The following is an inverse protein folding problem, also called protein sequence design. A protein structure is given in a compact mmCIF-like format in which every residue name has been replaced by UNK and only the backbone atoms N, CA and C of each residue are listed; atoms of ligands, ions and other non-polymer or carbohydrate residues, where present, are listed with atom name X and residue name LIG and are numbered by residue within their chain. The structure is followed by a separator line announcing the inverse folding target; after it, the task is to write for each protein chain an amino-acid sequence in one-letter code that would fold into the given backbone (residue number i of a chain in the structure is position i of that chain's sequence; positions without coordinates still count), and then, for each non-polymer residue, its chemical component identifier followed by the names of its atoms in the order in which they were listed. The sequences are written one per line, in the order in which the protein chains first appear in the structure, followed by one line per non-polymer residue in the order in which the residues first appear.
data_IF_851851726276
#
_entry.id   IF_851851726276
#
_cell.length_a   1.000
_cell.length_b   1.000
_cell.length_c   1.000
_cell.angle_alpha   90.00
_cell.angle_beta   90.00
_cell.angle_gamma   90.00
#
_symmetry.space_group_name_H-M   'P 1'
#
loop_
_entity.id
_entity.type
_entity.pdbx_description
1 polymer ?
#
# COMPACT_ATOMS: atom_id res chain seq x y z
N UNK A 1 -12.47 -24.56 -7.53
CA UNK A 1 -12.55 -23.00 -7.30
C UNK A 1 -12.18 -22.11 -8.73
N UNK A 2 -12.89 -20.90 -8.41
CA UNK A 2 -12.89 -20.20 -9.68
C UNK A 2 -11.30 -19.05 -9.61
N UNK A 3 -10.18 -19.65 -10.07
CA UNK A 3 -9.25 -18.68 -10.28
C UNK A 3 -9.60 -17.21 -10.63
N UNK A 4 -9.38 -16.06 -10.15
CA UNK A 4 -9.39 -14.91 -10.63
C UNK A 4 -8.11 -14.13 -10.72
N UNK A 5 -7.29 -13.59 -11.44
CA UNK A 5 -6.45 -12.95 -11.57
C UNK A 5 -6.70 -10.85 -11.44
N UNK A 6 -5.97 -10.43 -10.52
CA UNK A 6 -5.87 -8.93 -10.41
C UNK A 6 -4.91 -8.72 -11.28
N UNK A 7 -4.72 -7.25 -11.49
CA UNK A 7 -3.69 -6.76 -11.96
C UNK A 7 -3.70 -5.33 -11.81
N UNK A 8 -2.44 -4.76 -12.21
CA UNK A 8 -2.69 -2.67 -12.04
C UNK A 8 -1.43 -3.41 -13.27
N UNK A 9 -1.48 -1.60 -13.89
CA UNK A 9 -0.38 -1.20 -14.92
C UNK A 9 -0.06 0.64 -14.26
N UNK A 10 1.31 0.88 -14.86
CA UNK A 10 1.54 1.58 -13.62
C UNK A 10 3.08 2.28 -15.09
N UNK A 11 2.97 3.60 -14.59
CA UNK A 11 4.02 4.34 -15.79
C UNK A 11 4.76 5.42 -14.68
N UNK A 12 5.81 5.74 -14.97
CA UNK A 12 6.29 7.08 -14.18
C UNK A 12 6.01 8.50 -15.18
N UNK A 13 6.07 9.34 -14.14
CA UNK A 13 5.91 11.01 -14.15
C UNK A 13 7.26 11.71 -14.10
N UNK A 14 7.21 12.57 -13.86
CA UNK A 14 7.96 13.92 -13.42
C UNK A 14 8.71 13.31 -12.05
N UNK A 15 10.16 13.30 -12.14
CA UNK A 15 10.92 13.41 -10.97
C UNK A 15 10.82 10.99 -10.63
N UNK A 16 10.30 11.14 -9.12
CA UNK A 16 10.18 9.72 -8.78
C UNK A 16 8.36 9.82 -8.73
N UNK A 17 7.56 10.25 -9.14
CA UNK A 17 6.09 9.85 -9.45
C UNK A 17 6.22 9.33 -9.91
N UNK A 18 5.08 7.87 -9.64
CA UNK A 18 4.68 7.01 -10.43
C UNK A 18 2.93 6.73 -10.61
N UNK A 19 2.48 6.77 -11.31
CA UNK A 19 1.02 6.54 -11.64
C UNK A 19 0.88 5.35 -12.44
N UNK A 20 -0.42 4.84 -11.09
CA UNK A 20 -0.81 3.23 -11.16
C UNK A 20 -2.05 2.91 -11.63
N UNK A 21 -2.83 2.41 -12.27
CA UNK A 21 -4.05 2.02 -12.62
C UNK A 21 -4.86 0.23 -11.71
N UNK A 22 -5.61 0.84 -10.46
CA UNK A 22 -5.80 -0.30 -9.92
C UNK A 22 -7.41 -0.28 -10.44
N UNK A 23 -7.91 -1.20 -10.71
CA UNK A 23 -9.31 -1.60 -11.01
C UNK A 23 -9.88 -0.14 -12.14
N UNK A 24 -10.82 0.44 -10.84
CA UNK A 24 -11.44 1.53 -11.63
C UNK A 24 -10.38 2.92 -11.27
N UNK A 25 -9.76 2.69 -10.55
CA UNK A 25 -9.34 4.14 -9.91
C UNK A 25 -7.60 3.89 -10.07
N UNK A 26 -6.88 5.24 -9.48
CA UNK A 26 -5.94 5.89 -9.77
C UNK A 26 -5.10 6.09 -8.92
N UNK A 27 -3.98 5.46 -8.40
CA UNK A 27 -3.21 5.47 -7.58
C UNK A 27 -1.83 6.52 -7.85
N UNK A 28 -1.42 7.82 -7.16
CA UNK A 28 -0.34 7.99 -7.45
C UNK A 28 0.99 8.10 -6.34
N UNK A 29 2.23 7.69 -6.22
CA UNK A 29 2.69 7.55 -5.58
C UNK A 29 4.20 8.87 -5.46
N UNK A 30 5.19 8.70 -4.59
CA UNK A 30 5.92 9.49 -4.93
C UNK A 30 7.16 9.44 -3.62
N UNK A 31 8.19 9.76 -3.85
CA UNK A 31 9.55 9.88 -2.87
C UNK A 31 9.18 11.45 -1.71
N UNK A 32 9.44 11.30 -0.90
CA UNK A 32 9.69 12.55 0.04
C UNK A 32 11.12 13.42 -0.90
N UNK A 33 10.77 14.79 -0.56
CA UNK A 33 11.55 15.82 -1.83
C UNK A 33 13.09 15.52 -1.42
N UNK A 34 13.56 15.46 -0.11
CA UNK A 34 14.93 14.63 0.70
C UNK A 34 15.66 13.60 -0.27
N UNK A 35 14.16 12.95 -0.75
CA UNK A 35 14.50 11.18 -1.67
C UNK A 35 14.38 11.90 -3.32
N UNK A 36 14.19 12.75 -3.58
CA UNK A 36 14.37 12.99 -5.14
C UNK A 36 12.82 13.19 -5.48
N UNK A 37 11.94 13.13 -4.96
CA UNK A 37 10.83 13.09 -5.39
C UNK A 37 10.28 14.57 -5.58
N UNK A 38 9.24 14.78 -5.50
CA UNK A 38 7.96 15.99 -5.76
C UNK A 38 7.36 16.70 -4.40
N UNK A 39 7.33 15.39 -3.48
CA UNK A 39 5.82 15.32 -2.49
C UNK A 39 4.30 15.25 -2.67
N UNK A 40 4.10 15.30 -4.26
CA UNK A 40 2.31 14.53 -4.38
C UNK A 40 1.81 13.55 -3.90
N UNK A 41 2.55 12.75 -3.23
CA UNK A 41 1.59 11.69 -2.65
C UNK A 41 2.42 11.05 -1.78
N UNK A 42 1.62 9.64 -0.89
CA UNK A 42 2.91 8.98 0.35
C UNK A 42 3.72 7.93 -0.72
N UNK A 43 4.82 7.46 0.02
CA UNK A 43 5.34 6.52 -1.27
C UNK A 43 5.09 4.84 -1.07
N UNK A 44 5.59 4.32 -2.01
CA UNK A 44 5.11 3.19 -2.42
C UNK A 44 5.05 2.12 -1.16
N UNK A 45 5.84 2.22 0.07
CA UNK A 45 6.42 1.33 1.48
C UNK A 45 5.04 1.97 1.95
N UNK A 46 4.41 3.00 2.08
CA UNK A 46 3.63 3.96 2.92
C UNK A 46 2.47 3.21 2.67
N UNK A 47 2.20 2.97 1.21
CA UNK A 47 0.65 2.10 0.23
C UNK A 47 0.74 1.03 0.61
N UNK A 48 1.91 -0.22 1.03
CA UNK A 48 2.28 -1.30 0.95
C UNK A 48 1.71 -1.70 2.52
N UNK A 49 2.23 -0.80 3.38
CA UNK A 49 1.53 -0.97 4.61
C UNK A 49 -0.23 -0.47 4.83
N UNK A 50 -0.46 0.62 3.96
CA UNK A 50 -1.92 0.95 3.59
C UNK A 50 -2.64 -0.17 3.39
N UNK A 51 -2.08 -0.92 2.18
CA UNK A 51 -3.01 -2.11 1.54
C UNK A 51 -3.09 -3.50 2.85
N UNK A 52 -1.72 -3.56 3.58
CA UNK A 52 -1.74 -4.06 4.34
C UNK A 52 -2.91 -4.14 5.88
N UNK A 53 -2.37 -2.82 5.85
CA UNK A 53 -4.11 -2.26 6.54
C UNK A 53 -5.22 -2.30 6.75
N UNK A 54 -5.61 -2.28 4.87
CA UNK A 54 -6.58 -2.40 4.79
C UNK A 54 -7.34 -3.39 4.38
N UNK A 55 -6.24 -4.56 4.29
CA UNK A 55 -6.64 -6.18 3.90
C UNK A 55 -6.46 -7.30 5.42
N UNK A 56 -6.26 -6.40 6.83
CA UNK A 56 -6.35 -6.64 8.05
C UNK A 56 -7.48 -6.47 8.46
N UNK A 57 -8.15 -5.14 8.38
CA UNK A 57 -9.40 -4.64 9.24
C UNK A 57 -10.75 -4.87 7.92
N UNK A 58 -10.37 -5.43 6.94
CA UNK A 58 -11.74 -5.94 5.54
C UNK A 58 -11.66 -7.58 6.32
N UNK A 59 -10.90 -8.18 6.29
CA UNK A 59 -10.44 -9.82 6.62
C UNK A 59 -11.50 -9.89 8.33
N UNK A 60 -11.17 -9.00 9.13
CA UNK A 60 -11.32 -8.59 10.34
C UNK A 60 -13.46 -9.08 10.67
N UNK A 61 -13.53 -7.65 9.53
CA UNK A 61 -14.69 -8.00 9.40
C UNK A 61 -15.85 -9.05 9.13
N UNK A 62 -15.27 -9.26 8.00
CA UNK A 62 -15.44 -10.76 7.26
C UNK A 62 -15.31 -12.08 8.20
N UNK A 63 -14.86 -11.95 9.34
CA UNK A 63 -14.79 -13.03 10.18
C UNK A 63 -15.66 -12.71 11.00
N UNK A 64 -15.63 -11.52 11.51
CA UNK A 64 -17.04 -11.07 12.35
C UNK A 64 -18.16 -11.63 11.93
N UNK A 65 -18.29 -10.41 10.72
CA UNK A 65 -19.79 -11.28 10.45
C UNK A 65 -20.32 -12.55 10.09
N UNK A 66 -19.16 -13.38 9.33
CA UNK A 66 -19.33 -15.04 9.51
C UNK A 66 -19.69 -15.73 10.59
N UNK A 67 -18.99 -14.91 12.06
CA UNK A 67 -19.15 -15.53 13.35
C UNK A 67 -20.21 -14.72 14.14
N UNK A 68 -21.17 -14.49 13.41
CA UNK A 68 -22.35 -13.27 14.21
C UNK A 68 -22.08 -12.61 15.05
N UNK A 69 -20.41 -11.68 15.13
CA UNK A 69 -20.24 -10.88 16.16
C UNK A 69 -20.49 -9.61 15.80
N UNK A 70 -21.15 -9.36 17.03
CA UNK A 70 -21.53 -7.80 16.65
C UNK A 70 -20.52 -7.05 16.79
N UNK A 71 -19.87 -6.16 15.59
CA UNK A 71 -18.12 -5.68 15.71
C UNK A 71 -18.93 -3.97 15.98
N UNK A 72 -18.40 -3.37 16.97
CA UNK A 72 -19.00 -1.88 17.20
C UNK A 72 -17.46 -1.06 16.21
N UNK A 73 -16.42 -1.51 16.34
CA UNK A 73 -15.02 -0.91 15.92
C UNK A 73 -13.67 -1.57 15.68
N UNK A 74 -13.24 -1.21 15.40
CA UNK A 74 -11.55 -1.78 15.53
C UNK A 74 -10.76 -1.10 15.33
N UNK A 75 -9.95 -0.75 15.75
CA UNK A 75 -8.67 -0.01 15.65
C UNK A 75 -7.28 -1.37 15.43
N UNK A 76 -6.72 -0.98 14.83
CA UNK A 76 -5.07 -1.60 14.78
C UNK A 76 -3.97 -0.62 14.17
N UNK A 77 -2.78 -0.93 14.75
CA UNK A 77 -1.74 -0.09 13.84
C UNK A 77 -0.44 -1.25 13.39
N UNK A 78 0.27 -1.01 12.39
CA UNK A 78 0.74 -1.63 11.62
C UNK A 78 2.33 -1.26 10.92
N UNK A 79 3.40 -1.71 11.90
CA UNK A 79 4.74 -1.54 11.16
C UNK A 79 5.38 -2.27 10.33
N UNK A 80 6.66 -1.79 9.76
CA UNK A 80 6.96 -2.55 9.01
C UNK A 80 9.14 -1.88 9.30
N UNK A 81 9.61 -2.35 9.30
CA UNK A 81 10.98 -2.75 9.27
C UNK A 81 11.60 -2.52 7.84
N UNK A 82 12.36 -1.59 7.33
CA UNK A 82 13.47 -1.81 5.63
C UNK A 82 14.56 -1.46 6.04
N UNK A 83 15.18 -2.35 5.34
CA UNK A 83 16.90 -1.51 5.23
C UNK A 83 17.06 -0.40 4.54
N UNK A 84 17.02 0.86 5.12
CA UNK A 84 17.71 1.87 4.20
C UNK A 84 19.14 2.46 2.70
N UNK A 85 19.93 1.18 3.35
CA UNK A 85 21.23 0.60 2.74
C UNK A 85 21.03 -0.05 1.45
N UNK A 86 20.18 -1.49 1.90
CA UNK A 86 19.68 -1.58 0.96
C UNK A 86 19.22 -1.63 -0.20
N UNK A 87 17.98 -0.59 0.11
CA UNK A 87 17.37 0.00 -1.05
C UNK A 87 18.19 1.34 -1.62
N UNK A 88 18.86 1.97 -0.85
CA UNK A 88 19.93 2.33 -1.61
C UNK A 88 20.75 2.03 -2.31
N UNK A 89 21.26 0.52 -2.29
CA UNK A 89 22.00 0.15 -2.69
C UNK A 89 23.27 0.29 -2.29
N UNK A 90 23.54 1.08 -1.02
CA UNK A 90 24.54 0.98 0.17
C UNK A 90 25.28 0.44 0.44
N UNK A 91 24.39 -1.26 0.93
CA UNK A 91 24.65 -2.37 1.64
C UNK A 91 25.99 -2.69 0.67
N UNK A 92 27.40 -2.87 0.64
CA UNK A 92 28.31 -3.77 0.55
C UNK A 92 28.20 -5.09 1.08
#
# INVERSE_FOLDING_TARGET
MAIKTIGSHGHMQAGMSIEVQCGDYRVVMDQPVHAGGQGPGPTPLDIVLAAVAGCFGTLGRYIAHQQKINLRGMRFEIEADYDPDGLLGRAR
#
